data_IF_159731586258
#
_entry.id   IF_159731586258
#
_cell.length_a   1.000
_cell.length_b   1.000
_cell.length_c   1.000
_cell.angle_alpha   90.00
_cell.angle_beta   90.00
_cell.angle_gamma   90.00
#
_symmetry.space_group_name_H-M   'P 1'
#
loop_
_entity.id
_entity.type
_entity.pdbx_description
1 polymer ?
#
# COMPACT_ATOMS: atom_id res chain seq x y z
N UNK A 1 -24.28 6.97 12.68
CA UNK A 1 -23.63 6.50 12.65
C UNK A 1 -22.27 7.25 12.09
N UNK A 2 -20.96 7.95 12.96
CA UNK A 2 -19.72 8.42 12.45
C UNK A 2 -18.70 7.13 12.05
N UNK A 3 -18.44 7.46 11.37
CA UNK A 3 -17.05 7.02 11.10
C UNK A 3 -15.74 7.87 11.10
N UNK A 4 -14.66 7.57 11.71
CA UNK A 4 -13.43 7.97 12.31
C UNK A 4 -12.68 7.84 10.91
N UNK A 5 -11.91 8.64 10.07
CA UNK A 5 -11.69 8.70 9.67
C UNK A 5 -9.70 8.69 9.37
N UNK A 6 -9.53 9.05 10.59
CA UNK A 6 -8.27 9.07 10.69
C UNK A 6 -8.25 8.06 12.57
N UNK A 7 -8.55 7.21 12.99
CA UNK A 7 -7.93 6.33 13.86
C UNK A 7 -7.10 6.29 14.05
N UNK A 8 -6.19 6.52 15.37
CA UNK A 8 -5.23 6.69 16.30
C UNK A 8 -4.56 5.26 15.73
N UNK A 9 -5.09 4.25 16.06
CA UNK A 9 -4.81 2.53 15.63
C UNK A 9 -4.30 2.21 14.43
N UNK A 10 -4.81 2.82 13.56
CA UNK A 10 -3.59 2.64 12.35
C UNK A 10 -2.32 3.62 12.19
N UNK A 11 -1.45 3.19 11.63
CA UNK A 11 -0.23 3.45 11.31
C UNK A 11 0.12 3.09 9.80
N UNK A 12 0.19 3.88 9.31
CA UNK A 12 1.12 4.10 8.06
C UNK A 12 2.36 3.53 7.59
N UNK A 13 3.35 2.81 7.41
CA UNK A 13 4.54 2.88 7.46
C UNK A 13 5.07 3.02 5.81
N UNK A 14 5.64 4.19 5.52
CA UNK A 14 6.79 4.32 4.32
C UNK A 14 8.19 4.29 4.00
N UNK A 15 8.26 3.81 3.01
CA UNK A 15 10.20 3.21 3.07
C UNK A 15 10.08 3.59 1.25
N UNK A 16 11.27 4.40 1.35
CA UNK A 16 11.49 4.55 0.14
C UNK A 16 12.73 4.74 -0.16
N UNK A 17 13.56 3.98 -0.82
CA UNK A 17 15.07 3.31 -1.38
C UNK A 17 15.68 4.33 -2.61
N UNK A 18 16.16 5.06 -3.42
CA UNK A 18 16.38 5.21 -4.45
C UNK A 18 18.03 4.79 -4.44
N UNK A 19 18.51 4.16 -5.17
CA UNK A 19 19.83 3.57 -6.13
C UNK A 19 19.88 4.28 -7.50
N UNK A 20 21.10 3.93 -7.84
CA UNK A 20 21.64 4.70 -8.76
C UNK A 20 20.57 4.00 -10.48
N UNK A 21 20.36 2.51 -9.78
CA UNK A 21 20.00 1.76 -11.06
C UNK A 21 18.37 1.82 -10.62
N UNK A 22 17.80 1.95 -9.21
CA UNK A 22 15.98 1.53 -9.28
C UNK A 22 15.81 2.43 -7.91
N UNK A 23 14.23 2.43 -7.83
CA UNK A 23 13.58 2.97 -6.94
C UNK A 23 13.06 1.97 -6.05
N UNK A 24 13.15 1.50 -4.92
CA UNK A 24 12.60 0.78 -4.03
C UNK A 24 11.41 1.37 -3.20
N UNK A 25 10.52 1.15 -3.20
CA UNK A 25 9.25 1.52 -2.08
C UNK A 25 8.25 0.49 -1.63
N UNK A 26 7.91 0.65 -0.25
CA UNK A 26 6.76 -0.22 0.13
C UNK A 26 6.04 1.00 1.15
N UNK A 27 5.01 1.12 0.28
CA UNK A 27 3.99 1.92 1.40
C UNK A 27 2.35 0.35 2.58
N UNK A 28 2.80 0.61 3.35
CA UNK A 28 2.03 -0.59 4.52
C UNK A 28 1.41 -0.26 5.72
N UNK A 29 -0.21 0.08 5.44
CA UNK A 29 -1.20 0.31 6.56
C UNK A 29 -0.88 -1.00 7.28
N UNK A 30 -0.95 -0.66 8.46
CA UNK A 30 -1.08 -1.64 9.68
C UNK A 30 -1.82 -1.05 10.96
N UNK A 31 -2.07 -2.29 11.97
CA UNK A 31 -2.65 -1.72 13.21
C UNK A 31 -2.24 -2.34 14.16
N UNK A 32 -2.61 -3.84 14.78
CA UNK A 32 -2.10 -4.68 15.22
C UNK A 32 -1.15 -6.16 14.67
N UNK A 33 -1.65 -5.77 12.77
CA UNK A 33 -1.18 -6.29 12.17
C UNK A 33 -0.91 -6.03 10.61
N UNK A 34 -0.58 -6.09 9.97
CA UNK A 34 -0.75 -5.85 8.28
C UNK A 34 -1.91 -6.07 8.13
N UNK A 35 -2.68 -4.96 7.19
CA UNK A 35 -3.31 -5.05 7.01
C UNK A 35 -3.28 -5.09 4.97
N UNK A 36 -2.95 -3.91 4.91
CA UNK A 36 -2.57 -3.76 3.10
C UNK A 36 -1.03 -3.14 2.79
N UNK A 37 -0.67 -3.62 1.95
CA UNK A 37 1.15 -3.39 1.65
C UNK A 37 0.93 -3.49 -0.06
N UNK A 38 1.73 -1.78 -0.61
CA UNK A 38 2.20 -2.28 -1.42
C UNK A 38 3.54 -1.82 -1.85
N UNK A 39 4.17 -2.59 -2.89
CA UNK A 39 5.92 -2.78 -3.07
C UNK A 39 6.20 -2.97 -4.32
N UNK A 40 7.52 -2.86 -4.69
CA UNK A 40 7.74 -2.83 -5.83
C UNK A 40 9.06 -3.64 -5.93
N UNK A 41 9.34 -4.61 -4.82
CA UNK A 41 10.37 -6.08 -4.80
C UNK A 41 10.14 -6.91 -6.21
N UNK A 42 10.96 -7.27 -6.52
CA UNK A 42 10.87 -8.35 -8.12
C UNK A 42 10.45 -9.93 -7.51
N UNK A 43 9.51 -10.28 -6.65
CA UNK A 43 9.50 -11.27 -5.83
C UNK A 43 8.03 -12.05 -6.54
N UNK A 44 7.69 -11.89 -7.68
CA UNK A 44 6.06 -11.81 -8.58
C UNK A 44 6.60 -11.61 -9.50
N UNK A 45 6.88 -12.00 -10.63
CA UNK A 45 7.56 -11.59 -11.93
C UNK A 45 6.26 -12.21 -12.62
N UNK A 46 4.87 -13.00 -12.67
CA UNK A 46 4.09 -13.41 -12.96
C UNK A 46 2.79 -12.49 -12.74
N UNK A 47 3.20 -11.41 -12.19
CA UNK A 47 2.00 -10.50 -11.72
C UNK A 47 2.01 -9.50 -12.99
N UNK A 48 1.14 -9.08 -13.72
CA UNK A 48 1.26 -8.14 -14.98
C UNK A 48 1.88 -6.96 -14.96
N UNK A 49 1.12 -6.13 -13.54
CA UNK A 49 2.33 -4.93 -13.35
C UNK A 49 3.66 -4.90 -12.64
N UNK A 50 4.15 -6.34 -12.74
CA UNK A 50 5.35 -6.45 -12.01
C UNK A 50 6.51 -5.57 -12.25
N UNK A 51 7.30 -4.83 -11.30
CA UNK A 51 7.50 -5.56 -10.23
C UNK A 51 6.27 -4.97 -9.40
N UNK A 52 5.71 -3.83 -10.11
CA UNK A 52 4.36 -3.08 -8.67
C UNK A 52 3.55 -4.38 -8.27
N UNK A 53 3.07 -4.34 -7.09
CA UNK A 53 2.42 -5.66 -6.67
C UNK A 53 1.88 -5.03 -4.89
N UNK A 54 0.59 -6.09 -5.10
CA UNK A 54 -0.38 -4.96 -3.72
C UNK A 54 -0.70 -6.62 -3.00
N UNK A 55 -0.34 -6.44 -1.73
CA UNK A 55 -0.78 -7.58 -0.75
C UNK A 55 -1.72 -7.13 -0.33
N UNK A 56 -3.04 -7.86 -0.67
CA UNK A 56 -4.61 -7.57 0.13
C UNK A 56 -4.68 -7.93 1.44
N UNK A 57 -5.45 -7.38 2.14
CA UNK A 57 -5.81 -7.81 3.59
C UNK A 57 -6.15 -9.74 3.86
N UNK A 58 -6.60 -9.87 2.74
CA UNK A 58 -6.92 -11.53 2.62
C UNK A 58 -5.54 -12.53 2.12
N UNK A 59 -4.70 -12.33 2.42
CA UNK A 59 -3.65 -12.77 2.11
C UNK A 59 -2.97 -12.48 0.70
N UNK A 60 -4.08 -12.42 -0.34
CA UNK A 60 -3.42 -12.80 -1.91
C UNK A 60 -2.68 -11.40 -2.55
N UNK A 61 -1.76 -11.51 -3.66
CA UNK A 61 -0.78 -11.01 -3.91
C UNK A 61 -1.48 -10.47 -5.26
N UNK A 62 -1.79 -8.93 -5.67
CA UNK A 62 -2.14 -8.92 -7.12
C UNK A 62 -1.77 -7.88 -7.74
N UNK A 63 -2.43 -7.42 -8.77
CA UNK A 63 -1.74 -6.22 -9.57
C UNK A 63 -1.96 -4.90 -8.84
N UNK A 64 -0.87 -3.88 -9.35
CA UNK A 64 -0.75 -2.45 -8.23
C UNK A 64 -1.20 -1.84 -9.39
N UNK A 65 -1.33 -0.49 -9.21
CA UNK A 65 -1.63 0.68 -10.09
C UNK A 65 -0.50 1.73 -9.76
N UNK A 66 0.71 1.52 -8.91
CA UNK A 66 1.70 2.39 -8.34
C UNK A 66 2.55 1.73 -9.92
N UNK A 67 3.37 3.12 -9.47
CA UNK A 67 4.44 3.68 -10.70
C UNK A 67 5.26 3.74 -10.34
N UNK A 68 5.53 3.93 -9.08
CA UNK A 68 7.14 4.18 -8.29
C UNK A 68 7.21 5.42 -8.51
N UNK A 69 6.48 6.63 -9.06
CA UNK A 69 6.19 8.01 -8.26
C UNK A 69 5.65 8.32 -7.26
N UNK A 70 6.39 9.17 -6.33
CA UNK A 70 6.03 9.52 -5.10
C UNK A 70 4.64 10.25 -4.70
N UNK A 71 4.60 11.12 -5.72
CA UNK A 71 3.48 12.18 -5.32
C UNK A 71 2.44 11.55 -5.82
N UNK A 72 1.97 10.73 -6.92
CA UNK A 72 1.14 10.54 -7.64
C UNK A 72 0.76 9.75 -6.68
N UNK A 73 1.44 8.22 -6.52
CA UNK A 73 1.30 6.89 -5.70
C UNK A 73 0.71 6.98 -4.51
N UNK A 74 1.43 8.07 -3.56
CA UNK A 74 1.24 8.45 -2.28
C UNK A 74 -0.22 8.81 -2.03
N UNK A 75 -0.90 9.81 -3.26
CA UNK A 75 -2.36 9.61 -3.65
C UNK A 75 -3.26 8.54 -3.67
N UNK A 76 -3.02 8.10 -4.23
CA UNK A 76 -3.33 6.68 -5.07
C UNK A 76 -3.53 5.69 -3.35
N UNK A 77 -2.68 5.94 -2.48
CA UNK A 77 -2.35 4.75 -1.26
C UNK A 77 -3.67 5.39 -0.26
N UNK A 78 -3.53 6.67 0.01
CA UNK A 78 -3.96 7.47 0.74
C UNK A 78 -5.32 7.30 0.29
N UNK A 79 -5.88 7.36 -0.90
CA UNK A 79 -7.43 7.30 -1.39
C UNK A 79 -7.65 5.65 -1.04
N UNK A 80 -7.07 4.89 -1.34
CA UNK A 80 -6.90 3.43 -0.92
C UNK A 80 -6.99 3.06 0.79
N UNK A 81 -6.44 3.75 2.01
CA UNK A 81 -6.27 3.24 3.04
C UNK A 81 -7.81 4.35 3.21
N UNK A 82 -8.49 5.86 2.82
CA UNK A 82 -9.56 6.15 3.82
C UNK A 82 -10.52 5.06 3.12
N UNK A 83 -10.46 4.25 1.82
CA UNK A 83 -11.71 3.21 2.09
C UNK A 83 -11.79 1.95 3.23
N UNK A 84 -10.46 1.38 3.23
CA UNK A 84 -10.28 0.57 3.75
C UNK A 84 -10.26 1.17 5.44
N UNK A 85 -10.15 2.06 6.24
CA UNK A 85 -10.22 2.52 7.21
C UNK A 85 -11.69 2.27 7.22
N UNK A 86 -12.77 3.00 6.60
CA UNK A 86 -13.94 2.99 6.52
C UNK A 86 -14.62 1.68 6.57
N UNK A 87 -14.45 0.71 5.62
CA UNK A 87 -15.05 -0.43 5.79
C UNK A 87 -14.99 -0.95 7.22
N UNK A 88 -13.51 -1.24 7.88
CA UNK A 88 -13.33 -1.43 9.10
C UNK A 88 -13.56 -1.01 10.60
N UNK A 89 -14.03 0.75 10.15
CA UNK A 89 -14.85 1.34 11.37
C UNK A 89 -16.00 1.80 11.31
N UNK A 90 -16.90 1.32 10.29
CA UNK A 90 -18.26 1.24 9.94
C UNK A 90 -18.68 -0.10 9.61
#
# INVERSE_FOLDING_TARGET
IRCSLIPSKYKLEIRFVKTQEQILYAYQLFSNAPIIRWDNSPHYPKIKTHPHHLHTNDGDVVESELTGGVIADLKKVLSEISKVIVKYEC
#
